data_IF_389853067350
#
_entry.id   IF_389853067350
#
_cell.length_a   1.000
_cell.length_b   1.000
_cell.length_c   1.000
_cell.angle_alpha   90.00
_cell.angle_beta   90.00
_cell.angle_gamma   90.00
#
_symmetry.space_group_name_H-M   'P 1'
#
loop_
_entity.id
_entity.type
_entity.pdbx_description
1 polymer ?
#
# COMPACT_ATOMS: atom_id res chain seq x y z
N UNK A 1 7.99 -66.24 41.91
CA UNK A 1 6.19 -65.95 41.98
C UNK A 1 6.38 -64.59 42.10
N UNK A 2 5.63 -64.18 41.01
CA UNK A 2 4.56 -62.57 40.85
C UNK A 2 4.76 -61.29 41.65
N UNK A 3 5.66 -60.52 40.62
CA UNK A 3 4.21 -59.81 39.74
C UNK A 3 3.95 -58.38 40.68
N UNK A 4 3.76 -57.06 39.69
CA UNK A 4 3.12 -56.11 40.29
C UNK A 4 4.59 -55.33 40.73
N UNK A 5 5.14 -53.81 39.69
CA UNK A 5 4.30 -52.87 39.33
C UNK A 5 5.50 -52.38 38.47
N UNK A 6 5.13 -53.34 36.93
CA UNK A 6 5.53 -51.93 35.45
C UNK A 6 4.18 -51.24 35.64
N UNK A 7 4.02 -50.16 35.70
CA UNK A 7 2.91 -48.81 36.09
C UNK A 7 3.86 -47.68 36.43
N UNK A 8 4.59 -47.25 35.75
CA UNK A 8 5.32 -45.92 35.60
C UNK A 8 6.02 -45.82 34.62
N UNK A 9 5.99 -45.48 33.46
CA UNK A 9 7.04 -45.83 31.88
C UNK A 9 5.27 -45.21 30.74
N UNK A 10 4.55 -44.71 31.53
CA UNK A 10 3.37 -44.31 30.61
C UNK A 10 2.98 -42.78 30.58
N UNK A 11 3.64 -41.77 31.35
CA UNK A 11 3.23 -40.58 31.48
C UNK A 11 4.56 -39.56 30.74
N UNK A 12 5.24 -40.09 29.56
CA UNK A 12 6.26 -39.36 28.97
C UNK A 12 6.12 -39.77 27.37
N UNK A 13 4.25 -39.51 27.53
CA UNK A 13 3.71 -39.30 26.17
C UNK A 13 3.04 -38.19 26.47
N UNK A 14 3.57 -37.38 27.49
CA UNK A 14 3.47 -36.02 26.54
C UNK A 14 3.80 -35.39 25.45
N UNK A 15 3.28 -35.52 24.19
CA UNK A 15 3.54 -35.28 23.04
C UNK A 15 4.07 -34.10 23.22
N UNK A 16 5.39 -33.79 23.16
CA UNK A 16 5.93 -32.47 23.19
C UNK A 16 5.02 -31.99 21.72
N UNK A 17 3.87 -31.16 21.70
CA UNK A 17 3.12 -30.82 20.11
C UNK A 17 4.52 -29.37 20.08
N UNK A 18 5.01 -29.58 18.90
CA UNK A 18 6.14 -28.56 19.06
C UNK A 18 5.10 -27.06 18.30
N UNK A 19 4.96 -26.89 18.90
CA UNK A 19 4.24 -25.28 18.38
C UNK A 19 5.19 -24.58 17.36
N UNK A 20 5.14 -24.07 16.17
CA UNK A 20 5.60 -23.34 15.57
C UNK A 20 5.02 -21.92 15.00
N UNK A 21 5.93 -20.99 14.44
CA UNK A 21 5.04 -19.93 13.97
C UNK A 21 5.29 -19.67 12.81
N UNK A 22 4.68 -19.53 11.96
CA UNK A 22 4.96 -19.55 10.47
C UNK A 22 4.67 -18.15 9.88
N UNK A 23 5.54 -17.34 9.14
CA UNK A 23 5.09 -16.22 8.78
C UNK A 23 4.64 -16.37 7.48
N UNK A 24 3.59 -15.83 7.20
CA UNK A 24 3.13 -15.49 5.72
C UNK A 24 2.97 -13.85 5.22
N UNK A 25 3.47 -13.99 3.83
CA UNK A 25 3.32 -12.24 3.62
C UNK A 25 2.72 -11.86 2.01
N UNK A 26 1.25 -12.21 2.45
CA UNK A 26 -0.01 -12.08 1.26
C UNK A 26 0.11 -10.60 0.86
N UNK A 27 0.03 -9.88 0.00
CA UNK A 27 0.22 -8.80 -0.61
C UNK A 27 -1.26 -8.35 -1.01
N UNK A 28 -1.63 -6.98 -0.74
CA UNK A 28 -3.03 -6.81 -1.53
C UNK A 28 -2.20 -5.30 -2.40
N UNK A 29 -3.34 -4.64 -2.94
CA UNK A 29 -3.24 -3.11 -4.10
C UNK A 29 -4.12 -3.00 -4.17
N UNK A 30 -4.33 -1.37 -3.67
CA UNK A 30 -5.19 0.02 -4.00
C UNK A 30 -4.84 0.49 -5.14
N UNK A 31 -6.13 1.27 -5.36
CA UNK A 31 -5.50 2.50 -6.34
C UNK A 31 -6.68 3.76 -5.91
N UNK A 32 -6.36 4.67 -6.41
CA UNK A 32 -7.03 6.21 -7.08
C UNK A 32 -6.95 6.54 -7.93
N UNK A 33 -8.15 7.30 -8.68
CA UNK A 33 -8.26 8.08 -9.79
C UNK A 33 -7.77 9.63 -9.61
N UNK A 34 -7.29 10.40 -10.32
CA UNK A 34 -7.30 11.92 -10.42
C UNK A 34 -7.20 12.47 -11.75
N UNK A 35 -8.28 13.29 -12.21
CA UNK A 35 -8.41 13.85 -13.71
C UNK A 35 -8.06 15.44 -13.60
N UNK A 36 -6.57 15.28 -14.00
CA UNK A 36 -5.89 16.90 -14.51
C UNK A 36 -6.55 17.43 -15.47
N UNK A 37 -7.35 18.24 -15.60
CA UNK A 37 -7.94 19.03 -16.75
C UNK A 37 -7.39 20.53 -16.72
N UNK A 38 -6.25 21.03 -17.02
CA UNK A 38 -5.59 22.65 -16.64
C UNK A 38 -4.91 23.03 -17.86
N UNK A 39 -4.82 24.22 -17.61
CA UNK A 39 -3.13 24.83 -18.51
C UNK A 39 -2.36 25.30 -17.65
N UNK A 40 -1.33 24.97 -18.36
CA UNK A 40 -0.45 25.69 -17.09
C UNK A 40 0.04 24.43 -15.80
N UNK A 41 -0.07 24.91 -14.35
CA UNK A 41 0.17 24.74 -13.16
C UNK A 41 -1.51 23.47 -12.76
N UNK A 42 -1.32 22.63 -12.14
CA UNK A 42 -1.92 21.48 -11.53
C UNK A 42 -2.11 21.37 -10.16
N UNK A 43 -3.46 21.24 -9.70
CA UNK A 43 -3.52 20.81 -8.06
C UNK A 43 -4.54 20.01 -7.79
N UNK A 44 -4.27 18.69 -7.57
CA UNK A 44 -5.44 17.94 -7.39
C UNK A 44 -5.39 17.07 -5.91
N UNK A 45 -6.88 16.80 -5.38
CA UNK A 45 -6.72 15.87 -4.38
C UNK A 45 -7.48 14.58 -4.73
N UNK A 46 -7.38 13.71 -3.64
CA UNK A 46 -7.66 12.24 -4.03
C UNK A 46 -7.35 11.35 -3.07
N UNK A 47 -8.35 10.36 -2.73
CA UNK A 47 -8.40 9.55 -1.50
C UNK A 47 -8.41 8.15 -1.74
N UNK A 48 -7.39 7.09 -1.10
CA UNK A 48 -7.77 5.98 -1.00
C UNK A 48 -8.46 5.30 0.52
N UNK A 49 -9.45 5.16 0.64
CA UNK A 49 -10.01 4.73 1.79
C UNK A 49 -10.07 3.58 2.63
N UNK A 50 -9.87 3.80 4.12
CA UNK A 50 -9.36 3.17 4.92
C UNK A 50 -10.28 1.64 4.51
N UNK A 51 -11.48 1.56 4.57
CA UNK A 51 -12.39 0.77 4.02
C UNK A 51 -11.50 -0.29 2.92
N UNK A 52 -11.65 0.29 2.03
CA UNK A 52 -10.86 -0.35 0.71
C UNK A 52 -9.77 -1.38 0.91
N UNK A 53 -8.75 -0.53 1.73
CA UNK A 53 -7.78 -1.08 2.05
C UNK A 53 -8.10 -2.48 2.82
N UNK A 54 -8.87 -2.29 4.11
CA UNK A 54 -9.47 -3.28 4.95
C UNK A 54 -9.81 -4.19 4.38
N UNK A 55 -11.30 -4.00 3.45
CA UNK A 55 -11.83 -5.17 2.30
C UNK A 55 -10.88 -6.11 1.77
N UNK A 56 -9.96 -5.18 1.33
CA UNK A 56 -8.41 -6.00 0.43
C UNK A 56 -7.80 -7.07 1.35
N UNK A 57 -7.26 -6.46 2.42
CA UNK A 57 -6.54 -7.58 3.59
C UNK A 57 -7.43 -8.37 3.74
N UNK A 58 -9.36 -8.41 4.21
CA UNK A 58 -10.01 -9.42 4.54
C UNK A 58 -10.12 -10.15 3.22
N UNK A 59 -9.83 -10.14 2.24
CA UNK A 59 -10.07 -10.79 0.89
C UNK A 59 -8.61 -11.67 0.58
N UNK A 60 -7.75 -11.70 1.49
CA UNK A 60 -6.19 -12.42 1.70
C UNK A 60 -6.60 -13.98 2.42
N UNK A 61 -8.47 -14.37 2.47
CA UNK A 61 -8.23 -15.67 3.36
C UNK A 61 -7.17 -16.17 4.36
N UNK A 62 -7.31 -15.17 5.44
CA UNK A 62 -5.62 -15.22 6.30
C UNK A 62 -6.97 -16.13 7.03
N UNK A 63 -6.35 -17.51 8.26
CA UNK A 63 -6.79 -18.04 8.86
C UNK A 63 -7.06 -17.14 9.96
N UNK A 64 -8.34 -17.70 10.75
CA UNK A 64 -8.80 -17.07 12.13
C UNK A 64 -7.99 -17.15 13.26
N UNK A 65 -6.67 -17.59 13.58
CA UNK A 65 -5.95 -18.09 14.50
C UNK A 65 -4.81 -17.81 14.31
N UNK A 66 -4.88 -16.43 13.31
CA UNK A 66 -3.13 -15.89 13.17
C UNK A 66 -3.57 -14.22 13.23
N UNK A 67 -2.64 -13.38 13.52
CA UNK A 67 -2.33 -12.19 13.71
C UNK A 67 -1.80 -11.26 12.38
N UNK A 68 -2.20 -10.28 12.32
CA UNK A 68 -1.35 -9.43 11.37
C UNK A 68 -0.51 -8.20 12.51
N UNK A 69 1.06 -8.40 12.35
CA UNK A 69 2.02 -7.90 13.24
C UNK A 69 2.31 -6.52 12.31
N UNK A 70 1.84 -6.43 10.93
CA UNK A 70 3.11 -5.24 10.56
C UNK A 70 2.84 -5.17 9.03
N UNK A 71 2.59 -3.80 8.31
CA UNK A 71 2.06 -3.60 6.75
C UNK A 71 3.46 -3.05 6.24
N UNK A 72 4.35 -3.92 4.91
CA UNK A 72 4.64 -3.44 4.83
C UNK A 72 4.63 -2.72 3.19
N UNK A 73 5.29 -1.58 2.40
CA UNK A 73 4.68 -0.60 1.44
C UNK A 73 5.40 -1.32 0.69
N UNK A 74 5.39 -2.35 -0.65
CA UNK A 74 5.86 -3.22 -1.53
C UNK A 74 6.32 -2.23 -2.33
N UNK A 75 4.85 -1.24 -2.98
CA UNK A 75 5.20 -0.48 -4.08
C UNK A 75 4.23 0.64 -4.29
N UNK A 76 4.87 1.74 -4.93
CA UNK A 76 3.64 2.70 -5.45
C UNK A 76 4.10 3.06 -7.20
N UNK A 77 3.30 2.70 -8.07
CA UNK A 77 3.39 3.37 -9.00
C UNK A 77 2.21 4.19 -9.76
N UNK A 78 2.29 5.04 -11.11
CA UNK A 78 1.27 5.65 -11.93
C UNK A 78 0.68 4.68 -13.11
N UNK A 79 -0.16 4.56 -13.26
CA UNK A 79 -0.65 4.70 -15.11
C UNK A 79 -1.49 6.06 -15.01
N UNK A 80 -1.18 6.75 -16.32
CA UNK A 80 -0.97 7.54 -16.50
C UNK A 80 -2.06 7.57 -18.07
N UNK A 81 -2.89 8.38 -18.66
CA UNK A 81 -4.31 7.84 -19.67
C UNK A 81 -4.19 9.37 -20.07
N UNK A 82 -3.60 9.12 -21.36
CA UNK A 82 -4.26 11.01 -21.90
C UNK A 82 -5.65 10.69 -22.33
N UNK A 83 -6.01 11.95 -22.69
CA UNK A 83 -7.34 12.49 -22.73
C UNK A 83 -7.06 13.47 -23.49
N UNK A 84 -7.98 14.01 -24.37
CA UNK A 84 -8.22 14.67 -25.64
C UNK A 84 -8.41 15.93 -25.71
N UNK A 85 -6.93 16.52 -26.48
CA UNK A 85 -6.82 17.87 -26.48
C UNK A 85 -5.88 18.54 -25.62
N UNK A 86 -4.93 17.43 -25.24
CA UNK A 86 -3.69 17.99 -25.07
C UNK A 86 -2.79 18.44 -25.66
N UNK A 87 -2.08 19.50 -25.21
CA UNK A 87 -0.91 20.64 -25.93
C UNK A 87 0.18 20.40 -25.23
N UNK A 88 0.39 19.98 -23.84
CA UNK A 88 1.91 19.48 -23.21
C UNK A 88 2.02 18.39 -24.04
N UNK A 89 3.76 18.84 -23.80
CA UNK A 89 4.70 17.09 -24.31
C UNK A 89 4.89 16.30 -23.37
N UNK A 90 5.17 17.16 -22.10
CA UNK A 90 5.16 16.47 -20.59
C UNK A 90 4.45 17.17 -19.70
N UNK A 91 4.81 16.67 -18.14
CA UNK A 91 4.35 17.35 -17.37
C UNK A 91 5.15 17.00 -15.98
N UNK A 92 5.42 17.66 -15.28
CA UNK A 92 6.45 17.63 -13.90
C UNK A 92 4.79 16.90 -13.14
N UNK A 93 5.25 15.50 -12.24
CA UNK A 93 4.47 15.30 -11.82
C UNK A 93 5.04 15.36 -9.83
N UNK A 94 4.28 15.67 -9.01
CA UNK A 94 4.36 15.35 -7.18
C UNK A 94 3.32 14.82 -6.93
N UNK A 95 3.48 13.93 -5.98
CA UNK A 95 2.50 12.92 -5.10
C UNK A 95 3.08 13.22 -3.47
N UNK A 96 1.95 13.83 -2.97
CA UNK A 96 1.97 14.13 -1.45
C UNK A 96 0.93 13.39 -0.58
N UNK A 97 0.80 12.98 0.40
CA UNK A 97 0.61 12.16 1.51
C UNK A 97 0.03 13.40 2.51
N UNK A 98 -0.88 13.63 3.17
CA UNK A 98 -1.37 14.48 4.29
C UNK A 98 -0.76 14.18 5.14
N UNK A 99 -0.62 14.69 6.32
CA UNK A 99 0.13 14.42 7.64
C UNK A 99 -0.45 14.99 9.05
N UNK A 100 -1.38 16.11 8.51
CA UNK A 100 -2.11 16.41 9.44
C UNK A 100 -3.22 17.61 8.54
N UNK A 101 -3.89 18.53 9.43
CA UNK A 101 -5.06 19.09 8.52
C UNK A 101 -4.54 20.20 7.54
N UNK A 102 -3.34 20.41 7.61
CA UNK A 102 -2.79 21.25 6.32
C UNK A 102 -1.37 20.89 6.23
N UNK A 103 -0.62 19.80 6.74
CA UNK A 103 0.66 19.43 6.22
C UNK A 103 0.24 18.20 5.35
N UNK A 104 1.55 18.51 4.61
CA UNK A 104 1.90 17.46 3.34
C UNK A 104 3.21 16.97 3.30
N UNK A 105 3.68 15.53 3.34
CA UNK A 105 4.65 15.39 2.94
C UNK A 105 4.76 14.50 1.83
N UNK A 106 6.03 14.65 0.83
CA UNK A 106 5.96 14.41 -0.21
C UNK A 106 6.29 12.73 -0.29
N UNK A 107 5.51 11.75 -1.03
CA UNK A 107 5.82 10.82 -1.53
C UNK A 107 6.77 10.52 -3.06
N UNK A 108 6.47 11.27 -4.04
CA UNK A 108 6.79 11.50 -5.04
C UNK A 108 7.10 13.31 -5.11
N UNK A 109 8.40 13.68 -5.52
CA UNK A 109 8.94 14.64 -6.22
C UNK A 109 9.52 14.59 -7.95
N UNK A 110 9.41 15.68 -8.39
CA UNK A 110 10.05 16.51 -9.44
C UNK A 110 9.45 15.12 -10.63
N UNK A 111 8.53 14.04 -10.85
CA UNK A 111 8.76 13.21 -11.44
C UNK A 111 8.38 13.55 -13.07
N UNK A 112 8.99 13.60 -13.70
CA UNK A 112 8.73 14.26 -15.62
C UNK A 112 7.88 13.07 -16.15
N UNK A 113 6.52 13.58 -16.60
CA UNK A 113 6.24 12.40 -17.02
C UNK A 113 5.85 12.92 -18.81
N UNK A 114 6.41 12.16 -19.61
CA UNK A 114 5.72 12.86 -20.84
C UNK A 114 4.28 12.10 -21.08
N UNK A 115 3.49 12.75 -22.14
CA UNK A 115 2.23 12.76 -21.88
C UNK A 115 2.21 11.59 -22.77
N UNK A 116 1.77 10.54 -22.91
CA UNK A 116 1.59 9.36 -23.85
C UNK A 116 0.82 9.24 -24.79
N UNK A 117 0.60 8.78 -25.85
CA UNK A 117 0.09 8.58 -26.64
C UNK A 117 -1.20 7.75 -26.38
N UNK A 118 -1.37 6.55 -25.43
CA UNK A 118 -2.30 6.01 -24.56
C UNK A 118 -1.52 5.21 -23.63
N UNK A 119 -2.55 4.82 -22.88
CA UNK A 119 -2.21 4.36 -21.62
C UNK A 119 -0.93 4.26 -21.07
N UNK A 120 -0.24 4.54 -20.16
CA UNK A 120 1.65 3.92 -19.71
C UNK A 120 1.63 3.59 -18.26
N UNK A 121 1.73 2.93 -17.89
CA UNK A 121 2.82 2.63 -16.34
C UNK A 121 3.80 3.26 -16.20
N UNK A 122 3.96 4.17 -15.08
CA UNK A 122 5.29 4.71 -14.93
C UNK A 122 5.51 4.25 -13.15
N UNK A 123 7.09 3.27 -13.32
CA UNK A 123 7.46 2.99 -12.05
C UNK A 123 8.63 4.03 -11.54
N UNK A 124 8.85 4.54 -10.30
CA UNK A 124 9.59 5.69 -10.38
C UNK A 124 10.31 5.50 -8.49
N UNK A 125 11.10 4.51 -8.40
CA UNK A 125 11.12 3.82 -7.22
C UNK A 125 12.42 4.87 -6.54
N UNK A 126 12.95 5.35 -7.25
CA UNK A 126 14.53 6.27 -7.17
C UNK A 126 13.82 7.88 -6.90
N UNK A 127 12.73 8.17 -7.22
CA UNK A 127 11.91 9.29 -6.92
C UNK A 127 11.06 9.39 -5.72
N UNK A 128 10.74 7.86 -5.02
CA UNK A 128 10.47 8.20 -4.23
C UNK A 128 11.01 8.94 -2.52
N UNK A 129 10.09 9.84 -1.72
CA UNK A 129 11.06 10.11 -0.66
C UNK A 129 10.70 9.48 0.71
N UNK A 130 11.46 9.12 1.32
CA UNK A 130 11.47 8.28 2.16
C UNK A 130 10.74 8.18 3.40
N UNK A 131 10.48 9.95 4.17
CA UNK A 131 9.62 10.32 5.33
C UNK A 131 8.18 9.91 4.55
N UNK A 132 7.75 10.18 3.24
CA UNK A 132 6.74 10.24 2.61
C UNK A 132 5.94 8.93 2.71
N UNK A 133 7.33 7.48 2.40
CA UNK A 133 6.96 6.47 2.63
C UNK A 133 7.04 5.51 3.78
N UNK A 134 7.35 6.48 4.88
CA UNK A 134 7.28 6.11 6.28
C UNK A 134 5.77 6.46 7.08
N UNK A 135 5.80 7.34 6.49
CA UNK A 135 3.95 8.07 7.01
C UNK A 135 3.00 7.14 6.26
N UNK A 136 3.10 6.63 4.81
CA UNK A 136 2.19 5.83 4.34
C UNK A 136 2.16 4.75 5.07
N UNK A 137 3.23 4.26 5.08
CA UNK A 137 3.28 2.46 6.12
C UNK A 137 2.87 3.01 7.47
N UNK A 138 3.04 3.85 8.39
CA UNK A 138 2.22 4.60 9.39
C UNK A 138 0.83 4.14 9.29
N UNK A 139 0.09 4.83 8.03
CA UNK A 139 -0.82 4.99 8.06
C UNK A 139 -1.60 3.42 7.53
N UNK A 140 -0.66 2.96 6.63
CA UNK A 140 -1.67 1.50 6.72
C UNK A 140 -1.33 0.24 7.92
N UNK A 141 -0.43 0.31 8.34
CA UNK A 141 -0.16 0.12 9.92
C UNK A 141 -1.24 0.48 10.86
N UNK A 142 -2.07 1.70 10.94
CA UNK A 142 -2.89 1.77 11.47
C UNK A 142 -4.28 1.47 10.88
N UNK A 143 -4.53 0.98 9.63
CA UNK A 143 -5.74 0.96 9.01
C UNK A 143 -5.88 -0.70 9.05
N UNK A 144 -4.62 -1.48 8.91
CA UNK A 144 -4.55 -2.98 8.89
C UNK A 144 -4.74 -3.36 10.49
N UNK A 145 -3.24 -3.05 10.89
CA UNK A 145 -3.08 -3.98 12.36
C UNK A 145 -4.00 -3.34 13.61
N UNK A 146 -4.13 -2.03 13.23
CA UNK A 146 -5.19 -1.13 14.87
C UNK A 146 -6.82 -1.15 13.84
N UNK A 147 -7.23 -1.51 13.07
CA UNK A 147 -8.05 -1.17 12.63
C UNK A 147 -9.02 -0.16 12.64
N UNK A 148 -7.88 1.23 12.20
CA UNK A 148 -8.62 2.84 12.21
C UNK A 148 -9.02 3.02 10.97
N UNK A 149 -10.72 2.97 10.89
CA UNK A 149 -10.95 2.77 9.65
C UNK A 149 -11.28 4.21 9.25
N UNK A 150 -10.94 5.08 10.06
CA UNK A 150 -10.48 6.67 9.68
C UNK A 150 -9.53 7.33 8.95
N UNK A 151 -8.30 6.53 9.29
CA UNK A 151 -7.16 6.95 8.50
C UNK A 151 -7.13 6.91 7.15
N UNK A 152 -7.80 7.28 6.24
CA UNK A 152 -7.58 7.23 4.79
C UNK A 152 -6.26 7.58 4.34
N UNK A 153 -6.21 7.56 3.02
CA UNK A 153 -4.76 7.93 2.47
C UNK A 153 -4.74 8.87 1.51
N UNK A 154 -4.66 10.38 2.00
CA UNK A 154 -5.14 11.56 1.58
C UNK A 154 -3.77 12.11 0.51
N UNK A 155 -4.08 11.92 -0.71
CA UNK A 155 -2.82 12.42 -1.60
C UNK A 155 -3.22 13.79 -2.37
N UNK A 156 -2.32 14.50 -2.62
CA UNK A 156 -2.54 15.98 -3.07
C UNK A 156 -1.55 15.10 -4.18
N UNK A 157 -2.19 15.40 -6.26
CA UNK A 157 -1.23 15.62 -7.03
C UNK A 157 -0.93 17.10 -7.60
N UNK A 158 0.00 17.07 -7.64
CA UNK A 158 0.66 18.73 -8.30
C UNK A 158 1.70 19.13 -9.21
N UNK A 159 1.42 19.74 -9.86
CA UNK A 159 2.79 19.62 -10.91
C UNK A 159 2.53 21.02 -12.22
N UNK A 160 3.34 21.11 -13.18
CA UNK A 160 3.43 22.17 -14.25
C UNK A 160 3.51 21.33 -15.53
N UNK A 161 3.06 21.94 -16.77
CA UNK A 161 3.56 21.77 -18.09
C UNK A 161 4.63 22.05 -18.41
N UNK A 162 5.36 21.24 -19.78
CA UNK A 162 5.94 21.87 -20.78
C UNK A 162 5.65 21.02 -21.62
N UNK A 163 5.08 22.54 -22.61
CA UNK A 163 6.00 23.59 -22.65
C UNK A 163 4.78 24.50 -21.49
N UNK A 164 5.65 25.60 -21.08
CA UNK A 164 5.06 26.08 -19.77
C UNK A 164 3.79 26.54 -20.60
N UNK A 165 2.31 27.00 -20.12
CA UNK A 165 1.06 27.15 -19.66
C UNK A 165 0.08 26.57 -21.23
N UNK A 166 0.48 24.87 -21.49
CA UNK A 166 0.27 24.15 -22.20
C UNK A 166 -0.83 23.53 -21.08
N UNK A 167 -1.80 23.23 -22.65
CA UNK A 167 -2.91 22.68 -21.95
C UNK A 167 -2.49 20.92 -21.74
N UNK A 168 -2.73 20.18 -20.32
CA UNK A 168 -2.91 18.87 -19.88
C UNK A 168 -4.00 18.23 -19.53
N UNK A 169 -4.66 17.19 -19.54
CA UNK A 169 -5.69 16.48 -20.01
C UNK A 169 -5.83 15.35 -19.55
N UNK A 170 -5.11 14.87 -18.06
CA UNK A 170 -4.29 12.95 -17.71
C UNK A 170 -5.70 12.55 -17.20
N UNK A 171 -6.02 11.49 -17.03
CA UNK A 171 -6.31 10.61 -16.37
C UNK A 171 -5.14 9.48 -15.68
N UNK A 172 -4.78 9.64 -13.82
CA UNK A 172 -3.78 9.55 -13.40
C UNK A 172 -3.96 8.59 -12.36
N UNK A 173 -3.98 7.36 -12.58
CA UNK A 173 -4.46 6.69 -11.33
C UNK A 173 -2.84 5.95 -10.55
N UNK A 174 -3.01 6.27 -9.48
CA UNK A 174 -1.95 6.07 -8.27
C UNK A 174 -2.26 4.94 -7.19
N UNK A 175 -1.60 3.70 -7.86
CA UNK A 175 -1.27 2.66 -7.08
C UNK A 175 -0.39 2.36 -5.91
N UNK A 176 -0.89 2.09 -4.83
CA UNK A 176 -0.27 1.76 -3.47
C UNK A 176 -0.39 0.05 -3.37
N UNK A 177 0.80 -0.90 -3.35
CA UNK A 177 1.07 -2.15 -3.42
C UNK A 177 1.49 -2.36 -1.25
N UNK A 178 0.96 -2.93 -0.82
CA UNK A 178 1.71 -3.68 0.50
C UNK A 178 1.17 -5.19 0.60
N UNK A 179 1.99 -5.51 1.68
CA UNK A 179 2.21 -6.58 1.73
C UNK A 179 2.16 -6.39 3.59
N UNK A 180 1.11 -8.06 4.43
CA UNK A 180 0.86 -8.06 5.64
C UNK A 180 1.64 -9.16 6.21
N UNK A 181 2.18 -8.92 7.25
CA UNK A 181 2.98 -10.18 7.65
C UNK A 181 2.09 -10.31 8.68
N UNK A 182 1.96 -11.78 8.45
CA UNK A 182 0.59 -12.54 9.19
C UNK A 182 1.43 -13.61 10.02
N UNK A 183 1.41 -13.91 11.07
CA UNK A 183 1.81 -14.75 12.09
C UNK A 183 0.65 -15.80 12.23
N UNK A 184 0.92 -16.96 11.76
CA UNK A 184 0.03 -18.01 12.39
C UNK A 184 0.79 -19.27 13.13
N UNK A 185 0.78 -19.81 14.50
CA UNK A 185 0.87 -20.75 15.04
C UNK A 185 0.53 -22.08 14.59
N UNK A 186 1.42 -22.97 14.08
CA UNK A 186 0.66 -24.51 13.82
C UNK A 186 1.63 -25.19 14.99
N UNK A 187 0.18 -26.37 14.81
CA UNK A 187 0.79 -27.74 15.68
C UNK A 187 1.68 -28.58 15.57
N UNK A 188 3.10 -28.45 15.08
CA UNK A 188 3.57 -30.20 14.45
C UNK A 188 3.64 -31.12 15.16
N UNK A 189 2.83 -32.48 14.60
CA UNK A 189 2.56 -33.59 14.99
C UNK A 189 3.43 -34.64 14.69
#
# INVERSE_FOLDING_TARGET
MRKFSIVLLLAVLFTACEEKDIKLYPSFEESTIVNVNTTGEFEEYTTIYASQINDAVNDLELEEDGEIESVAVEGIWMVVKPLSGNTATSATVNVTIKAGDQDYKPLLKNYVVDIPSVETTYYFPEYLDKNGIALLKARLNNIVVDGILTDDIDLKVSGNTTPENSTVKLEIEIFVKGSVVFVQTVELI
#
